data_IF_998474819916
#
_entry.id   IF_998474819916
#
_cell.length_a   1.000
_cell.length_b   1.000
_cell.length_c   1.000
_cell.angle_alpha   90.00
_cell.angle_beta   90.00
_cell.angle_gamma   90.00
#
_symmetry.space_group_name_H-M   'P 1'
#
loop_
_entity.id
_entity.type
_entity.pdbx_description
1 polymer ?
#
# COMPACT_ATOMS: atom_id res chain seq x y z
N UNK A 1 3.01 -23.08 -21.31
CA UNK A 1 3.10 -21.55 -21.38
C UNK A 1 4.27 -21.73 -20.27
N UNK A 2 5.76 -20.88 -20.27
CA UNK A 2 6.42 -20.79 -18.46
C UNK A 2 5.51 -19.55 -17.94
N UNK A 3 5.25 -20.22 -16.51
CA UNK A 3 4.81 -18.69 -15.73
C UNK A 3 5.95 -17.99 -15.17
N UNK A 4 5.82 -16.82 -15.51
CA UNK A 4 6.71 -16.18 -14.50
C UNK A 4 6.23 -15.42 -13.55
N UNK A 5 7.03 -15.43 -12.46
CA UNK A 5 6.43 -14.39 -11.22
C UNK A 5 7.02 -12.77 -11.63
N UNK A 6 6.24 -12.09 -11.31
CA UNK A 6 6.88 -10.71 -11.15
C UNK A 6 6.60 -9.80 -9.93
N UNK A 7 7.40 -9.11 -9.24
CA UNK A 7 7.30 -8.18 -7.92
C UNK A 7 6.79 -7.26 -8.45
N UNK A 8 5.61 -6.63 -7.42
CA UNK A 8 4.89 -5.65 -7.38
C UNK A 8 5.48 -4.80 -6.10
N UNK A 9 6.29 -4.10 -6.28
CA UNK A 9 6.16 -2.79 -5.09
C UNK A 9 5.48 -1.90 -4.79
N UNK A 10 5.28 -1.37 -3.55
CA UNK A 10 4.45 0.03 -3.07
C UNK A 10 5.59 1.20 -3.14
N UNK A 11 5.35 1.85 -3.60
CA UNK A 11 6.64 3.41 -3.70
C UNK A 11 5.65 4.23 -2.23
N UNK A 12 7.34 4.02 -1.67
CA UNK A 12 6.95 5.01 -0.49
C UNK A 12 6.22 6.52 -0.72
N UNK A 13 4.89 6.70 -0.07
CA UNK A 13 4.34 7.61 0.01
C UNK A 13 4.99 9.47 0.80
N UNK A 14 4.49 10.56 0.11
CA UNK A 14 5.27 11.69 0.27
C UNK A 14 4.77 12.00 2.36
N UNK A 15 3.94 11.37 2.66
CA UNK A 15 3.14 11.64 3.80
C UNK A 15 3.80 10.46 4.84
N UNK A 16 4.47 9.52 4.48
CA UNK A 16 5.63 8.70 5.20
C UNK A 16 5.49 8.76 6.63
N UNK A 17 5.02 8.70 7.55
CA UNK A 17 5.57 9.25 8.85
C UNK A 17 5.41 7.78 10.20
N UNK A 18 5.58 8.16 11.17
CA UNK A 18 5.75 7.15 12.91
C UNK A 18 4.69 7.60 13.79
N UNK A 19 3.63 7.25 13.17
CA UNK A 19 2.52 7.04 14.43
C UNK A 19 1.71 6.62 14.86
N UNK A 20 2.59 5.21 14.74
CA UNK A 20 2.43 3.95 15.73
C UNK A 20 1.02 3.41 15.80
N UNK A 21 0.75 3.67 14.24
CA UNK A 21 -0.75 3.24 14.20
C UNK A 21 -1.47 1.83 14.63
N UNK A 22 -0.60 1.02 14.00
CA UNK A 22 -0.73 -0.51 14.19
C UNK A 22 -0.53 -1.68 15.86
N UNK A 23 -1.16 -1.47 16.57
CA UNK A 23 -1.32 -2.42 17.72
C UNK A 23 -0.60 -3.76 17.28
N UNK A 24 0.17 -3.88 18.48
CA UNK A 24 0.59 -5.60 18.17
C UNK A 24 1.80 -5.42 16.98
N UNK A 25 2.34 -4.37 16.39
CA UNK A 25 3.12 -4.22 15.83
C UNK A 25 4.15 -3.41 16.66
N UNK A 26 5.47 -4.17 16.85
CA UNK A 26 6.09 -3.40 18.11
C UNK A 26 7.41 -2.29 17.24
N UNK A 27 7.63 -2.30 15.93
CA UNK A 27 8.14 -1.82 15.11
C UNK A 27 7.66 -0.68 14.99
N UNK A 28 6.61 -0.49 14.86
CA UNK A 28 5.33 0.53 14.66
C UNK A 28 5.18 1.37 16.35
N UNK A 29 4.84 0.44 17.25
CA UNK A 29 5.22 1.25 18.50
C UNK A 29 6.49 1.90 19.15
N UNK A 30 6.86 1.11 18.76
CA UNK A 30 8.69 1.40 19.43
C UNK A 30 9.34 3.32 18.71
N UNK A 31 8.94 3.19 17.44
CA UNK A 31 9.17 4.20 16.69
C UNK A 31 7.82 5.39 16.89
N UNK A 32 7.22 5.52 17.36
CA UNK A 32 6.15 5.97 17.09
C UNK A 32 6.38 8.20 17.57
N UNK A 33 6.26 8.55 16.74
CA UNK A 33 6.68 10.08 17.15
C UNK A 33 8.02 10.48 16.45
N UNK A 34 8.82 9.68 16.71
CA UNK A 34 10.02 9.39 15.69
C UNK A 34 9.61 10.70 13.91
N UNK A 35 10.72 11.00 13.77
CA UNK A 35 11.05 11.96 12.68
C UNK A 35 11.48 10.98 11.35
N UNK A 36 10.12 11.01 10.31
CA UNK A 36 10.15 10.21 9.17
C UNK A 36 10.91 11.19 7.70
N UNK A 37 11.74 10.57 7.38
CA UNK A 37 12.23 10.96 6.58
C UNK A 37 12.05 10.23 4.78
N UNK A 38 11.03 10.78 3.93
CA UNK A 38 9.96 10.15 3.08
C UNK A 38 10.57 10.31 1.66
N UNK A 39 11.44 10.66 1.10
CA UNK A 39 12.13 10.83 0.18
C UNK A 39 13.26 10.02 0.51
N UNK A 40 14.25 9.96 1.89
CA UNK A 40 15.18 8.70 1.62
C UNK A 40 14.65 7.40 1.54
N UNK A 41 13.34 7.46 2.32
CA UNK A 41 12.87 5.99 2.23
C UNK A 41 11.70 5.34 0.84
N UNK A 42 11.63 6.35 -0.23
CA UNK A 42 11.39 6.19 -0.99
C UNK A 42 12.50 5.82 -2.32
N UNK A 43 13.26 6.50 -2.06
CA UNK A 43 14.77 6.59 -2.95
C UNK A 43 15.14 4.83 -2.27
N UNK A 44 15.24 4.56 -0.89
CA UNK A 44 15.65 3.25 -0.57
C UNK A 44 15.06 1.98 -1.28
N UNK A 45 13.43 2.32 -1.46
CA UNK A 45 12.62 1.60 -2.54
C UNK A 45 12.80 1.34 -3.92
N UNK A 46 13.07 2.42 -4.25
CA UNK A 46 13.12 2.32 -5.54
C UNK A 46 14.81 1.95 -6.20
N UNK A 47 15.93 1.92 -5.11
CA UNK A 47 16.95 1.09 -5.54
C UNK A 47 17.30 -0.43 -5.12
N UNK A 48 16.20 -0.95 -4.08
CA UNK A 48 15.91 -1.88 -4.03
C UNK A 48 15.02 -2.95 -5.63
N UNK A 49 14.08 -1.75 -6.07
CA UNK A 49 13.64 -2.59 -7.81
C UNK A 49 14.49 -2.53 -8.39
N UNK A 50 15.45 -1.20 -8.79
CA UNK A 50 16.56 -1.27 -9.66
C UNK A 50 17.32 -2.54 -9.07
N UNK A 51 17.60 -2.90 -8.26
CA UNK A 51 18.65 -3.89 -7.75
C UNK A 51 18.02 -5.45 -8.22
N UNK A 52 16.60 -5.31 -8.68
CA UNK A 52 15.63 -6.52 -8.95
C UNK A 52 16.22 -6.66 -10.70
N UNK A 53 15.61 -5.25 -10.81
CA UNK A 53 15.73 -5.68 -12.57
C UNK A 53 17.31 -5.68 -12.85
N UNK A 54 18.35 -5.34 -12.21
CA UNK A 54 19.47 -5.85 -12.69
C UNK A 54 20.08 -7.12 -12.55
N UNK A 55 19.05 -7.63 -11.47
CA UNK A 55 19.23 -9.31 -11.52
C UNK A 55 18.63 -9.52 -12.21
N UNK A 56 17.35 -9.37 -13.32
CA UNK A 56 16.75 -9.84 -14.46
C UNK A 56 15.49 -10.84 -13.79
N UNK A 57 15.15 -10.34 -12.90
CA UNK A 57 13.66 -9.92 -12.30
C UNK A 57 13.34 -9.08 -12.80
N UNK A 58 11.27 -9.62 -13.19
CA UNK A 58 10.51 -8.87 -13.51
C UNK A 58 10.18 -8.07 -12.47
N UNK A 59 9.72 -6.51 -12.39
CA UNK A 59 9.42 -5.65 -11.61
C UNK A 59 7.98 -4.80 -11.97
N UNK A 60 7.49 -4.71 -11.17
CA UNK A 60 6.22 -4.10 -11.67
C UNK A 60 5.92 -2.72 -9.98
N UNK A 61 5.34 -1.63 -10.25
CA UNK A 61 5.18 -0.91 -9.24
C UNK A 61 3.92 -0.47 -8.74
N UNK A 62 3.37 -0.43 -7.21
CA UNK A 62 2.36 0.71 -7.08
C UNK A 62 2.63 2.08 -6.57
N UNK A 63 1.65 2.78 -7.22
CA UNK A 63 1.91 4.13 -6.87
C UNK A 63 1.55 4.51 -5.35
N UNK A 64 2.24 5.58 -4.85
CA UNK A 64 1.24 6.21 -3.07
C UNK A 64 -0.02 6.65 -3.61
N UNK A 65 -0.98 5.98 -2.67
CA UNK A 65 -2.05 6.31 -2.69
C UNK A 65 -2.52 8.05 -2.33
N UNK A 66 -3.70 8.62 -2.60
CA UNK A 66 -3.83 10.61 -1.60
C UNK A 66 -4.29 10.16 -0.81
N UNK A 67 -3.22 11.10 -0.31
CA UNK A 67 -3.09 11.50 1.77
C UNK A 67 -2.59 12.53 1.89
N UNK A 68 -3.52 13.37 2.46
CA UNK A 68 -4.43 12.78 3.70
C UNK A 68 -5.61 11.98 2.68
N UNK A 69 -6.34 11.00 2.90
CA UNK A 69 -7.73 10.43 2.52
C UNK A 69 -8.82 11.44 2.69
N UNK A 70 -9.58 12.32 2.54
CA UNK A 70 -10.46 13.35 2.54
C UNK A 70 -11.73 12.47 2.27
N UNK A 71 -11.54 11.86 1.46
CA UNK A 71 -12.96 10.81 1.07
C UNK A 71 -13.51 10.28 2.63
N UNK A 72 -12.04 9.43 2.92
CA UNK A 72 -12.38 8.40 4.42
C UNK A 72 -12.82 9.28 5.36
N UNK A 73 -12.26 10.85 5.38
CA UNK A 73 -11.92 11.54 6.57
C UNK A 73 -13.88 12.43 6.56
N UNK A 74 -14.81 12.26 5.20
CA UNK A 74 -16.09 12.50 5.29
C UNK A 74 -16.39 11.55 5.59
N UNK A 75 -16.32 10.25 5.39
CA UNK A 75 -17.68 9.12 5.82
C UNK A 75 -17.73 9.35 7.39
N UNK A 76 -16.32 9.66 8.26
CA UNK A 76 -16.54 9.65 9.60
C UNK A 76 -17.61 10.87 9.89
N UNK A 77 -18.07 12.07 9.46
CA UNK A 77 -18.41 13.50 9.74
C UNK A 77 -17.24 14.33 10.17
N UNK A 78 -15.72 14.26 9.60
CA UNK A 78 -14.62 15.12 9.92
C UNK A 78 -14.15 15.39 8.54
N UNK A 79 -13.47 16.46 8.85
CA UNK A 79 -11.71 17.09 7.71
C UNK A 79 -10.84 16.79 8.37
N UNK A 80 -9.52 17.31 7.41
CA UNK A 80 -8.06 17.10 8.01
C UNK A 80 -8.00 18.52 8.71
N UNK A 81 -8.61 19.13 9.13
CA UNK A 81 -8.63 20.30 10.37
C UNK A 81 -9.11 20.09 11.25
N UNK A 82 -10.70 19.51 11.44
CA UNK A 82 -11.45 19.19 12.35
C UNK A 82 -10.69 17.85 13.19
N UNK A 83 -10.35 16.29 12.55
CA UNK A 83 -10.17 15.57 12.56
C UNK A 83 -9.49 15.37 14.00
N UNK A 84 -9.62 14.50 15.10
CA UNK A 84 -8.78 14.11 16.18
C UNK A 84 -6.92 14.12 15.94
N UNK A 85 -5.95 14.28 16.29
CA UNK A 85 -4.35 14.05 15.77
C UNK A 85 -4.52 12.82 15.73
N UNK A 86 -4.80 11.29 16.37
CA UNK A 86 -4.93 10.43 15.68
C UNK A 86 -5.74 9.91 14.82
N UNK A 87 -6.35 10.26 14.24
CA UNK A 87 -7.70 10.11 13.21
C UNK A 87 -6.93 10.70 12.03
N UNK A 88 -6.48 11.95 11.88
CA UNK A 88 -5.54 12.51 11.42
C UNK A 88 -4.43 11.80 10.67
N UNK A 89 -3.76 11.24 11.34
CA UNK A 89 -2.21 10.87 11.42
C UNK A 89 -2.69 9.01 10.80
N UNK A 90 -4.24 8.64 11.09
CA UNK A 90 -4.55 7.54 10.20
C UNK A 90 -5.16 7.65 8.29
N UNK A 91 -5.58 9.30 8.57
CA UNK A 91 -5.83 9.59 6.91
C UNK A 91 -4.42 9.94 6.93
N UNK A 92 -3.28 9.94 7.03
CA UNK A 92 -2.15 10.36 6.44
C UNK A 92 -0.95 9.23 6.30
N UNK A 93 -1.78 8.14 6.71
CA UNK A 93 -0.37 6.66 6.50
C UNK A 93 -0.22 6.52 5.21
N UNK A 94 1.05 6.15 5.24
CA UNK A 94 1.70 5.81 3.56
C UNK A 94 1.78 4.18 3.98
N UNK A 95 0.84 3.66 4.72
CA UNK A 95 1.05 2.11 4.50
C UNK A 95 0.50 1.30 3.81
N UNK A 96 0.33 1.95 2.77
CA UNK A 96 -0.15 1.19 0.83
C UNK A 96 0.85 0.83 0.09
N UNK A 97 2.58 1.54 1.01
CA UNK A 97 3.61 0.98 0.11
C UNK A 97 3.66 -0.31 0.82
N UNK A 98 3.15 -1.24 1.70
CA UNK A 98 3.06 -2.86 1.89
C UNK A 98 2.43 -3.57 0.93
N UNK A 99 3.05 -3.45 -0.21
CA UNK A 99 2.18 -3.76 -1.24
C UNK A 99 1.45 -5.51 -1.17
N UNK A 100 2.51 -6.18 -0.28
CA UNK A 100 1.78 -7.78 0.38
C UNK A 100 0.99 -7.45 0.75
N UNK A 101 0.22 -6.85 1.22
CA UNK A 101 -1.30 -6.60 2.12
C UNK A 101 -2.48 -5.91 0.85
N UNK A 102 -2.04 -5.62 -0.37
CA UNK A 102 -2.77 -5.22 -0.83
C UNK A 102 -4.15 -6.21 -1.41
N UNK A 103 -3.03 -7.17 -1.82
CA UNK A 103 -4.49 -8.74 -2.65
C UNK A 103 -3.83 -10.23 -2.32
N UNK A 104 -4.62 -10.64 -2.40
CA UNK A 104 -4.39 -12.32 -2.61
C UNK A 104 -4.01 -12.55 -4.15
N UNK A 105 -3.33 -12.99 -4.65
CA UNK A 105 -3.08 -13.12 -5.97
C UNK A 105 -3.37 -15.13 -6.12
N UNK A 106 -4.53 -15.50 -7.44
CA UNK A 106 -4.62 -17.24 -7.43
C UNK A 106 -4.05 -16.48 -8.78
N UNK A 107 -3.34 -17.30 -9.27
CA UNK A 107 -2.52 -17.74 -10.77
C UNK A 107 -3.56 -18.59 -11.82
N UNK A 108 -3.24 -18.36 -12.77
CA UNK A 108 -3.96 -18.98 -13.99
C UNK A 108 -4.16 -20.63 -13.56
N UNK A 109 -3.14 -20.94 -13.34
CA UNK A 109 -2.80 -22.23 -13.54
C UNK A 109 -3.48 -23.04 -11.99
N UNK A 110 -3.80 -21.92 -11.27
CA UNK A 110 -4.77 -22.60 -9.60
C UNK A 110 -6.21 -22.71 -9.82
N UNK A 111 -6.69 -21.76 -11.09
CA UNK A 111 -8.53 -21.39 -11.26
C UNK A 111 -9.10 -22.33 -11.74
N UNK A 112 -10.03 -23.00 -11.31
CA UNK A 112 -10.67 -23.57 -12.60
C UNK A 112 -11.17 -22.81 -13.99
N UNK A 113 -11.04 -20.85 -14.07
CA UNK A 113 -11.22 -20.42 -15.49
C UNK A 113 -10.12 -20.16 -16.06
N UNK A 114 -8.88 -20.87 -15.57
CA UNK A 114 -7.67 -20.51 -16.24
C UNK A 114 -7.08 -18.93 -16.32
N UNK A 115 -7.76 -18.21 -15.32
CA UNK A 115 -7.47 -16.88 -15.53
C UNK A 115 -6.71 -16.71 -14.05
N UNK A 116 -6.06 -15.62 -14.16
CA UNK A 116 -5.19 -14.77 -12.73
C UNK A 116 -5.97 -14.16 -11.69
N UNK A 117 -6.58 -14.37 -10.92
CA UNK A 117 -7.17 -13.48 -10.02
C UNK A 117 -6.73 -12.71 -8.99
N UNK A 118 -7.18 -11.59 -8.77
CA UNK A 118 -6.82 -10.86 -7.31
C UNK A 118 -7.20 -10.28 -6.75
N UNK A 119 -7.64 -10.59 -5.24
CA UNK A 119 -8.73 -10.30 -4.50
C UNK A 119 -8.06 -9.22 -3.47
N UNK A 120 -8.63 -8.01 -3.89
CA UNK A 120 -8.43 -6.54 -3.16
C UNK A 120 -8.30 -6.86 -1.69
N UNK A 121 -7.34 -6.68 -0.36
CA UNK A 121 -7.34 -6.99 1.01
C UNK A 121 -8.00 -5.81 1.49
N UNK A 122 -9.24 -5.90 1.95
CA UNK A 122 -10.01 -4.75 3.13
C UNK A 122 -9.34 -4.19 4.65
N UNK A 123 -8.26 -4.74 5.01
CA UNK A 123 -7.31 -4.65 6.16
C UNK A 123 -8.38 -3.61 7.19
N UNK A 124 -9.15 -4.29 7.82
CA UNK A 124 -10.57 -3.56 8.65
C UNK A 124 -10.25 -3.08 9.66
N UNK A 125 -8.92 -4.25 10.37
CA UNK A 125 -8.16 -4.69 11.71
C UNK A 125 -7.91 -3.02 12.05
N UNK A 126 -7.03 -2.35 11.20
CA UNK A 126 -6.21 -1.32 11.28
C UNK A 126 -7.06 -0.21 10.48
N UNK A 127 -7.49 0.50 11.56
CA UNK A 127 -7.95 2.08 10.83
C UNK A 127 -7.57 2.77 9.72
N UNK A 128 -6.47 2.73 10.23
CA UNK A 128 -5.59 3.48 8.95
C UNK A 128 -5.37 2.87 7.37
N UNK A 129 -5.37 1.31 7.17
CA UNK A 129 -5.68 1.10 6.30
C UNK A 129 -6.82 0.24 5.94
N UNK A 130 -7.91 0.60 6.64
CA UNK A 130 -9.48 -0.14 6.45
C UNK A 130 -10.12 0.93 4.79
N UNK A 131 -8.80 1.62 4.83
CA UNK A 131 -9.58 2.70 3.57
C UNK A 131 -8.50 2.87 2.15
N UNK A 132 -7.65 1.86 2.11
CA UNK A 132 -6.66 1.41 0.90
C UNK A 132 -7.06 0.74 -0.35
N UNK A 133 -7.93 -0.14 -0.21
CA UNK A 133 -8.72 -1.08 -0.91
C UNK A 133 -9.39 -0.45 -1.93
N UNK A 134 -9.76 0.66 -2.62
CA UNK A 134 -10.44 1.28 -3.65
C UNK A 134 -9.60 2.00 -4.22
N UNK A 135 -8.12 2.46 -3.51
CA UNK A 135 -7.32 2.95 -4.76
C UNK A 135 -6.38 1.66 -5.21
N UNK A 136 -6.39 0.79 -4.58
CA UNK A 136 -5.27 -0.45 -4.47
C UNK A 136 -5.93 -1.02 -5.85
N UNK A 137 -7.60 -1.19 -5.58
CA UNK A 137 -8.24 -1.82 -6.96
C UNK A 137 -8.36 -1.57 -7.75
N UNK A 138 -8.61 0.01 -8.02
CA UNK A 138 -8.13 0.81 -8.76
C UNK A 138 -6.71 0.64 -9.56
N UNK A 139 -5.82 0.71 -9.06
CA UNK A 139 -4.42 0.35 -9.60
C UNK A 139 -4.59 -0.89 -10.01
N UNK A 140 -4.74 -2.41 -8.94
CA UNK A 140 -4.86 -3.73 -10.02
C UNK A 140 -6.06 -3.57 -11.27
N UNK A 141 -7.02 -3.03 -11.34
CA UNK A 141 -7.52 -2.76 -12.78
C UNK A 141 -6.76 -2.18 -14.02
N UNK A 142 -6.08 -1.47 -13.45
CA UNK A 142 -5.24 -0.83 -14.38
C UNK A 142 -4.06 -1.70 -14.73
N UNK A 143 -3.29 -1.51 -13.81
CA UNK A 143 -2.17 -2.65 -13.82
C UNK A 143 -1.82 -4.10 -14.61
N UNK A 144 -3.50 -4.49 -14.69
CA UNK A 144 -3.89 -5.83 -14.93
C UNK A 144 -4.92 -5.95 -15.50
N UNK A 145 -5.45 -4.52 -16.69
CA UNK A 145 -5.99 -4.76 -17.92
C UNK A 145 -5.92 -5.28 -18.75
N UNK A 146 -6.91 -6.30 -19.35
CA UNK A 146 -6.67 -6.98 -20.75
C UNK A 146 -6.38 -6.25 -22.00
N UNK A 147 -6.60 -5.06 -21.54
CA UNK A 147 -6.87 -4.05 -22.83
C UNK A 147 -5.86 -2.94 -22.72
#
# INVERSE_FOLDING_TARGET
MSVREINFDGLVGPSHNYAGLSLGNLASSRNAGAVSHPRAAALQGIEKMRGNLRLGLAQGIFLPQWRPDGAWLATLGTDISNADPHIRAAAMSASSMWAANAATVSPAADTADGRTHLTVANLVTMAHRSHEWPQTLAQLRLAFSDT
#
